data_IF_050270004907
#
_entry.id   IF_050270004907
#
_cell.length_a   1.000
_cell.length_b   1.000
_cell.length_c   1.000
_cell.angle_alpha   90.00
_cell.angle_beta   90.00
_cell.angle_gamma   90.00
#
_symmetry.space_group_name_H-M   'P 1'
#
loop_
_entity.id
_entity.type
_entity.pdbx_description
1 polymer ?
#
# COMPACT_ATOMS: atom_id res chain seq x y z
N UNK A 1 2.59 0.90 -0.26
CA UNK A 1 2.02 -0.49 -1.08
C UNK A 1 3.16 -0.56 -1.96
N UNK A 2 4.20 -1.26 -2.01
CA UNK A 2 4.99 -1.27 -3.08
C UNK A 2 4.85 -2.65 -3.97
N UNK A 3 5.10 -2.86 -5.57
CA UNK A 3 5.49 -4.25 -6.05
C UNK A 3 6.60 -4.93 -5.74
N UNK A 4 6.22 -5.94 -5.47
CA UNK A 4 7.55 -7.05 -5.06
C UNK A 4 7.66 -7.93 -6.49
N UNK A 5 9.53 -7.98 -6.69
CA UNK A 5 9.58 -8.40 -7.67
C UNK A 5 10.65 -9.37 -6.93
N UNK A 6 10.49 -10.97 -7.37
CA UNK A 6 10.80 -12.25 -6.97
C UNK A 6 12.41 -12.86 -8.38
N UNK A 7 13.16 -13.48 -8.05
CA UNK A 7 13.99 -13.84 -9.20
C UNK A 7 14.70 -15.13 -8.68
N UNK A 8 14.66 -15.92 -9.81
CA UNK A 8 15.33 -17.16 -9.44
C UNK A 8 17.01 -17.19 -9.89
N UNK A 9 17.70 -17.82 -9.17
CA UNK A 9 19.18 -17.79 -9.17
C UNK A 9 19.92 -18.34 -10.66
N UNK A 10 20.11 -16.73 -11.42
CA UNK A 10 21.42 -17.03 -11.91
C UNK A 10 22.25 -15.94 -11.91
N UNK A 11 23.62 -15.83 -12.12
CA UNK A 11 24.42 -15.15 -11.71
C UNK A 11 23.96 -13.60 -12.28
N UNK A 12 23.59 -12.38 -11.32
CA UNK A 12 23.50 -11.41 -11.57
C UNK A 12 24.81 -10.68 -13.02
N UNK A 13 23.91 -10.07 -14.09
CA UNK A 13 25.05 -9.23 -14.92
C UNK A 13 25.42 -8.28 -14.11
N UNK A 14 26.33 -8.02 -14.06
CA UNK A 14 27.21 -7.34 -13.06
C UNK A 14 26.78 -5.97 -14.05
N UNK A 15 25.69 -4.90 -13.73
CA UNK A 15 25.65 -3.75 -14.38
C UNK A 15 26.60 -3.06 -13.13
N UNK A 16 27.54 -1.77 -13.07
CA UNK A 16 28.11 -1.08 -12.35
C UNK A 16 27.00 -0.68 -11.00
N UNK A 17 26.36 -1.38 -10.55
CA UNK A 17 25.01 -0.37 -9.32
C UNK A 17 25.96 -1.03 -8.29
N UNK A 18 26.30 0.00 -7.43
CA UNK A 18 26.78 0.08 -5.95
C UNK A 18 25.35 -0.52 -5.32
N UNK A 19 25.75 -1.55 -4.36
CA UNK A 19 24.59 -1.75 -3.08
C UNK A 19 25.53 -1.73 -1.61
N UNK A 20 24.60 -0.95 -1.53
CA UNK A 20 25.09 -0.73 0.02
C UNK A 20 23.85 -0.89 1.12
N UNK A 21 24.62 -1.50 2.53
CA UNK A 21 23.73 -2.09 3.57
C UNK A 21 22.95 -0.58 3.71
N UNK A 22 21.61 -0.73 3.95
CA UNK A 22 20.61 -0.28 4.76
C UNK A 22 19.66 -0.52 5.49
N UNK A 23 18.90 -0.16 6.57
CA UNK A 23 18.23 -0.21 7.37
C UNK A 23 17.00 -0.62 7.05
N UNK A 24 16.04 -1.25 8.13
CA UNK A 24 14.67 -1.25 7.65
C UNK A 24 14.09 0.74 8.08
N UNK A 25 13.05 0.45 6.85
CA UNK A 25 12.43 2.09 7.31
C UNK A 25 11.95 2.38 8.56
N UNK A 26 11.32 0.94 9.37
CA UNK A 26 10.68 1.38 10.73
C UNK A 26 11.85 0.71 11.60
N UNK A 27 11.68 1.19 12.84
CA UNK A 27 12.56 0.79 13.79
C UNK A 27 11.48 -0.61 14.76
N UNK A 28 12.48 -1.78 13.92
CA UNK A 28 11.71 -2.99 14.71
C UNK A 28 13.12 -4.03 14.52
N UNK A 29 12.73 -4.39 16.15
CA UNK A 29 13.61 -5.77 16.50
C UNK A 29 13.83 -6.76 15.66
N UNK A 30 14.70 -6.64 14.49
CA UNK A 30 15.01 -7.78 13.89
C UNK A 30 16.30 -8.31 14.44
N UNK A 31 16.13 -9.84 14.27
CA UNK A 31 17.41 -10.74 14.81
C UNK A 31 18.39 -10.34 13.48
N UNK A 32 19.53 -10.41 14.32
CA UNK A 32 20.89 -9.70 13.91
C UNK A 32 21.68 -9.96 12.86
N UNK A 33 21.11 -10.72 11.78
CA UNK A 33 21.60 -11.75 10.64
C UNK A 33 20.93 -11.03 9.23
N UNK A 34 19.87 -10.31 9.07
CA UNK A 34 19.01 -10.09 7.96
C UNK A 34 19.88 -8.68 7.59
N UNK A 35 20.61 -8.29 6.73
CA UNK A 35 21.24 -7.15 6.13
C UNK A 35 20.88 -7.19 4.31
N UNK A 36 19.65 -5.88 4.77
CA UNK A 36 19.43 -5.27 3.31
C UNK A 36 20.31 -4.73 3.11
N UNK A 37 20.55 -4.64 1.60
CA UNK A 37 21.47 -3.91 0.13
C UNK A 37 20.26 -2.96 -0.05
N UNK A 38 20.57 -1.72 -0.55
CA UNK A 38 19.63 -0.66 -1.32
C UNK A 38 20.96 -0.44 -2.31
N UNK A 39 20.12 0.13 -3.39
CA UNK A 39 20.98 0.74 -4.83
C UNK A 39 20.08 2.38 -5.16
N UNK A 40 20.24 3.16 -5.22
CA UNK A 40 20.14 4.36 -6.07
C UNK A 40 20.00 4.14 -7.53
N UNK A 41 19.19 4.15 -8.14
CA UNK A 41 18.61 4.02 -9.32
C UNK A 41 17.97 5.36 -10.02
N UNK A 42 18.28 6.21 -10.68
CA UNK A 42 17.79 7.21 -11.34
C UNK A 42 17.37 6.86 -12.94
N UNK A 43 16.17 6.67 -12.92
CA UNK A 43 15.40 6.48 -14.02
C UNK A 43 14.25 7.81 -14.32
N UNK A 44 14.48 8.42 -15.52
CA UNK A 44 14.70 9.68 -15.87
C UNK A 44 13.82 10.83 -15.45
N UNK A 45 13.02 10.64 -14.25
CA UNK A 45 12.83 11.38 -13.01
C UNK A 45 12.55 11.18 -11.33
N UNK A 46 13.88 10.75 -11.24
CA UNK A 46 14.08 10.63 -9.80
C UNK A 46 14.77 11.59 -8.82
N UNK A 47 14.17 11.80 -7.40
CA UNK A 47 14.51 11.88 -6.38
C UNK A 47 14.32 10.95 -5.11
N UNK A 48 14.65 11.07 -3.70
CA UNK A 48 14.86 10.09 -2.72
C UNK A 48 14.19 10.27 -1.22
N UNK A 49 13.60 9.09 -0.45
CA UNK A 49 12.84 8.90 0.78
C UNK A 49 11.65 8.20 1.52
N UNK A 50 12.19 6.94 1.97
CA UNK A 50 10.93 5.68 2.41
C UNK A 50 10.74 4.29 1.90
N UNK A 51 11.19 2.68 2.72
CA UNK A 51 10.33 1.73 1.82
C UNK A 51 9.40 0.95 2.65
N UNK A 52 8.48 0.28 2.18
CA UNK A 52 7.45 -0.34 3.15
C UNK A 52 7.50 -2.04 2.81
N UNK A 53 8.50 -2.72 2.46
CA UNK A 53 8.36 -3.98 2.03
C UNK A 53 9.44 -4.79 2.67
N UNK A 54 10.32 -4.71 3.39
CA UNK A 54 11.30 -5.19 3.78
C UNK A 54 10.98 -6.19 4.54
N UNK A 55 10.25 -6.49 5.52
CA UNK A 55 9.70 -6.91 6.54
C UNK A 55 9.44 -8.70 5.77
N UNK A 56 8.66 -7.97 4.65
CA UNK A 56 7.64 -8.99 4.03
C UNK A 56 9.24 -9.56 3.02
N UNK A 57 9.91 -9.13 2.46
CA UNK A 57 11.13 -9.83 1.81
C UNK A 57 11.94 -10.57 2.28
N UNK A 58 11.96 -10.40 3.98
CA UNK A 58 13.42 -10.94 4.89
C UNK A 58 12.64 -12.24 5.10
N UNK A 59 10.79 -12.41 5.35
CA UNK A 59 10.27 -13.13 5.63
C UNK A 59 10.42 -14.56 3.96
N UNK A 60 10.23 -13.81 3.30
CA UNK A 60 10.18 -14.53 1.93
C UNK A 60 11.66 -15.15 1.99
N UNK A 61 12.30 -14.45 2.20
CA UNK A 61 13.93 -14.67 1.38
C UNK A 61 14.20 -16.01 2.74
N UNK A 62 13.71 -15.92 3.67
CA UNK A 62 13.61 -17.05 4.75
C UNK A 62 13.18 -18.59 4.21
N UNK A 63 11.98 -18.14 4.01
CA UNK A 63 10.68 -18.83 3.36
C UNK A 63 11.13 -19.93 2.00
N UNK A 64 11.94 -18.98 1.17
CA UNK A 64 12.59 -19.71 0.02
C UNK A 64 14.27 -20.20 0.76
N UNK A 65 14.73 -20.13 1.84
CA UNK A 65 15.89 -21.14 1.98
C UNK A 65 17.27 -19.94 1.47
N UNK A 66 16.98 -18.84 1.20
CA UNK A 66 18.03 -17.75 0.08
C UNK A 66 18.02 -18.11 -1.15
N UNK A 67 17.02 -19.26 -1.97
CA UNK A 67 16.70 -19.88 -3.33
C UNK A 67 16.67 -18.41 -4.13
N UNK A 68 16.11 -17.48 -4.12
CA UNK A 68 15.37 -16.23 -4.74
C UNK A 68 15.83 -15.13 -4.44
N UNK A 69 16.78 -14.25 -5.11
CA UNK A 69 16.78 -12.74 -4.71
C UNK A 69 15.28 -12.01 -5.41
N UNK A 70 14.79 -11.25 -3.83
CA UNK A 70 13.71 -10.16 -3.68
C UNK A 70 14.39 -9.22 -4.13
N UNK A 71 13.83 -8.00 -4.90
CA UNK A 71 13.60 -6.87 -5.01
C UNK A 71 12.33 -5.94 -4.46
N UNK A 72 12.54 -4.84 -4.36
CA UNK A 72 11.08 -3.50 -4.45
C UNK A 72 11.74 -2.25 -4.69
N UNK A 73 11.32 -1.47 -5.27
CA UNK A 73 11.13 -0.40 -4.84
C UNK A 73 10.13 0.35 -4.84
N UNK A 74 9.89 1.54 -4.12
CA UNK A 74 9.04 2.83 -3.43
C UNK A 74 8.62 3.32 -5.53
N UNK A 75 7.43 3.67 -5.58
CA UNK A 75 7.29 4.27 -6.77
C UNK A 75 6.96 6.02 -6.76
N UNK A 76 7.53 6.81 -7.45
CA UNK A 76 7.10 7.93 -7.30
C UNK A 76 6.24 8.91 -6.77
N UNK A 77 6.31 9.81 -5.92
CA UNK A 77 5.07 10.23 -4.57
C UNK A 77 5.36 9.27 -3.60
N UNK A 78 6.01 8.25 -3.54
CA UNK A 78 5.76 7.12 -2.41
C UNK A 78 7.28 6.83 -1.64
N UNK A 79 7.66 6.66 -0.79
CA UNK A 79 8.81 5.56 0.05
C UNK A 79 9.78 6.50 -0.57
N UNK A 80 10.87 5.76 -0.68
CA UNK A 80 12.43 6.01 -0.89
C UNK A 80 13.28 6.81 -2.16
N UNK A 81 11.59 7.01 -2.79
CA UNK A 81 11.56 7.87 -3.94
C UNK A 81 10.88 8.90 -3.67
N UNK A 82 10.98 10.14 -4.46
CA UNK A 82 10.25 11.32 -3.76
C UNK A 82 8.91 11.31 -3.29
N UNK A 83 8.85 11.14 -2.18
CA UNK A 83 8.03 11.28 -1.46
C UNK A 83 6.84 12.19 -1.26
N UNK A 84 5.71 12.46 -2.06
CA UNK A 84 4.91 13.56 -1.72
C UNK A 84 3.81 13.46 -0.74
N UNK A 85 4.51 14.72 0.01
CA UNK A 85 3.46 14.95 1.32
C UNK A 85 2.95 16.44 1.50
N UNK A 86 1.82 16.65 2.43
CA UNK A 86 1.29 18.01 2.88
C UNK A 86 1.75 18.03 3.47
N UNK A 87 2.43 19.68 4.01
CA UNK A 87 2.44 19.59 5.71
C UNK A 87 3.16 19.52 6.55
N UNK A 88 2.74 18.97 7.81
CA UNK A 88 3.41 18.74 8.75
C UNK A 88 2.86 17.34 9.37
N UNK A 89 1.39 16.61 9.22
CA UNK A 89 0.52 15.98 9.29
C UNK A 89 0.47 14.20 8.14
N UNK A 90 0.34 13.19 8.67
CA UNK A 90 0.45 12.01 8.36
C UNK A 90 -1.58 12.16 8.06
N UNK A 91 -2.47 13.03 8.35
CA UNK A 91 -3.68 13.38 8.10
C UNK A 91 -4.09 14.46 8.08
N UNK A 92 -4.63 14.57 6.47
CA UNK A 92 -5.01 16.32 6.11
C UNK A 92 -6.14 16.10 6.27
N UNK A 93 -7.14 16.95 7.21
CA UNK A 93 -7.94 17.00 7.50
C UNK A 93 -9.20 17.99 5.91
N UNK A 94 -9.92 17.58 5.96
CA UNK A 94 -10.66 17.79 4.69
C UNK A 94 -11.16 19.51 4.67
N UNK A 95 -10.53 20.03 5.60
CA UNK A 95 -10.78 21.60 5.32
C UNK A 95 -9.39 21.95 4.48
N UNK A 96 -8.14 21.14 4.74
CA UNK A 96 -7.20 21.65 4.52
C UNK A 96 -6.51 21.14 3.28
N UNK A 97 -7.13 19.82 2.51
CA UNK A 97 -7.03 19.73 1.79
C UNK A 97 -6.51 20.23 0.33
N UNK A 98 -7.25 21.76 0.39
CA UNK A 98 -7.17 22.45 -1.16
C UNK A 98 -5.84 22.81 -0.77
N UNK A 99 -5.27 23.31 0.26
CA UNK A 99 -3.85 24.04 0.74
C UNK A 99 -3.10 22.68 -0.09
N UNK A 100 -3.07 21.47 1.23
CA UNK A 100 -2.28 20.32 0.56
C UNK A 100 -2.32 20.13 -0.47
N UNK A 101 -3.13 20.22 -1.90
CA UNK A 101 -3.28 19.73 -3.22
C UNK A 101 -2.23 20.87 -3.93
N UNK A 102 -2.48 22.16 -3.89
CA UNK A 102 -1.85 22.88 -3.72
C UNK A 102 -0.01 22.87 -3.87
N UNK A 103 0.08 22.80 -2.57
CA UNK A 103 1.63 22.45 -2.20
C UNK A 103 2.12 20.94 -2.86
N UNK A 104 1.37 20.04 -2.74
CA UNK A 104 1.98 18.73 -3.63
C UNK A 104 2.08 19.02 -5.06
N UNK A 105 1.11 19.92 -5.88
CA UNK A 105 1.01 20.10 -6.99
C UNK A 105 2.68 21.11 -7.30
N UNK A 106 2.71 22.09 -6.36
CA UNK A 106 3.86 22.70 -6.40
C UNK A 106 5.04 22.09 -6.80
N UNK A 107 5.03 20.89 -5.26
CA UNK A 107 6.48 19.96 -5.57
C UNK A 107 6.77 18.88 -6.65
N UNK A 108 6.03 18.91 -7.51
CA UNK A 108 5.63 18.20 -8.71
C UNK A 108 5.99 18.67 -10.24
N UNK A 109 6.06 20.34 -10.25
CA UNK A 109 5.99 21.14 -10.97
C UNK A 109 4.65 21.27 -11.95
N UNK A 110 3.33 20.59 -11.51
CA UNK A 110 2.20 20.68 -11.87
C UNK A 110 2.58 19.39 -12.48
N UNK A 111 3.51 18.31 -13.19
CA UNK A 111 3.34 17.18 -13.51
C UNK A 111 2.79 16.12 -12.63
N UNK A 112 1.74 16.02 -12.34
CA UNK A 112 0.70 14.62 -12.03
C UNK A 112 0.52 13.86 -12.57
N UNK A 113 0.47 13.71 -13.91
CA UNK A 113 0.77 12.38 -14.95
C UNK A 113 2.17 11.39 -14.20
N UNK A 114 2.93 11.84 -13.94
CA UNK A 114 4.17 11.38 -13.77
C UNK A 114 4.43 10.74 -12.62
N UNK A 115 3.24 10.87 -12.07
CA UNK A 115 2.75 9.87 -10.53
C UNK A 115 2.20 9.44 -10.81
N UNK A 116 1.51 8.76 -11.94
CA UNK A 116 0.36 7.55 -12.23
C UNK A 116 1.00 6.20 -12.16
N UNK A 117 -0.18 5.26 -11.85
CA UNK A 117 0.38 3.91 -12.41
C UNK A 117 0.78 3.44 -13.35
N UNK A 118 0.63 4.22 -14.32
CA UNK A 118 1.87 4.06 -15.97
C UNK A 118 2.84 4.40 -15.85
N UNK A 119 3.16 5.74 -15.16
CA UNK A 119 4.28 6.37 -14.86
C UNK A 119 5.31 4.89 -13.80
N UNK A 120 4.70 4.52 -12.63
CA UNK A 120 4.89 3.71 -11.64
C UNK A 120 5.29 2.28 -12.43
N UNK A 121 4.39 2.02 -13.41
CA UNK A 121 4.68 0.57 -13.94
C UNK A 121 5.96 0.78 -15.01
N UNK A 122 6.26 1.53 -15.53
CA UNK A 122 7.03 2.06 -16.52
C UNK A 122 8.71 1.97 -16.03
N UNK A 123 8.72 2.73 -15.02
CA UNK A 123 10.08 3.08 -13.64
C UNK A 123 10.12 1.18 -13.15
N UNK A 124 9.23 0.30 -13.10
CA UNK A 124 9.26 -1.33 -13.11
C UNK A 124 10.41 -1.48 -13.68
N UNK A 125 9.45 -1.48 -14.90
CA UNK A 125 10.12 -2.32 -16.35
C UNK A 125 11.49 -1.70 -16.66
N UNK A 126 11.87 -0.36 -16.57
CA UNK A 126 13.39 -0.11 -16.79
C UNK A 126 14.13 -0.31 -15.50
N UNK A 127 13.31 -0.05 -14.49
CA UNK A 127 14.49 -1.49 -13.24
C UNK A 127 15.27 -2.74 -13.45
N UNK A 128 13.75 -3.49 -13.74
CA UNK A 128 13.89 -4.61 -14.18
C UNK A 128 15.15 -5.19 -15.44
N UNK A 129 14.95 -4.13 -16.15
CA UNK A 129 16.11 -4.20 -17.49
C UNK A 129 17.29 -4.21 -17.19
N UNK A 130 17.42 -2.98 -16.10
CA UNK A 130 18.56 -2.57 -15.54
C UNK A 130 19.41 -3.33 -14.85
N UNK A 131 18.51 -4.23 -13.65
CA UNK A 131 18.88 -4.88 -12.76
C UNK A 131 19.03 -6.64 -12.35
N UNK A 132 18.13 -6.93 -13.31
CA UNK A 132 17.94 -8.30 -13.64
C UNK A 132 18.34 -8.79 -15.54
N UNK A 133 19.16 -10.09 -15.38
CA UNK A 133 19.78 -10.53 -16.24
C UNK A 133 17.75 -10.92 -17.27
N UNK A 134 18.54 -10.96 -18.34
CA UNK A 134 17.44 -11.56 -19.43
C UNK A 134 17.38 -12.88 -19.62
N UNK A 135 18.98 -13.95 -18.82
CA UNK A 135 18.46 -15.20 -18.48
C UNK A 135 17.94 -15.46 -16.91
N UNK A 136 17.50 -14.97 -16.60
CA UNK A 136 17.14 -14.93 -14.94
C UNK A 136 15.41 -14.81 -15.54
N UNK A 137 14.83 -16.11 -14.45
CA UNK A 137 13.79 -16.59 -14.30
C UNK A 137 13.08 -15.66 -13.47
N UNK A 138 12.53 -14.56 -13.94
CA UNK A 138 11.85 -13.55 -13.18
C UNK A 138 10.21 -13.79 -12.90
N UNK A 139 9.72 -13.78 -11.51
CA UNK A 139 8.45 -13.77 -11.09
C UNK A 139 8.09 -12.15 -10.39
N UNK A 140 7.13 -11.64 -10.92
CA UNK A 140 7.07 -10.09 -10.37
C UNK A 140 4.98 -10.67 -9.50
N UNK A 141 5.17 -10.01 -8.40
CA UNK A 141 4.23 -10.02 -7.21
C UNK A 141 3.57 -8.43 -6.66
N UNK A 142 2.34 -8.84 -7.30
CA UNK A 142 1.47 -7.26 -6.85
C UNK A 142 0.85 -7.91 -6.13
N UNK A 143 0.61 -6.74 -4.65
CA UNK A 143 -0.34 -6.86 -4.07
C UNK A 143 -1.32 -5.71 -3.40
N UNK A 144 -2.58 -6.27 -3.55
CA UNK A 144 -3.40 -4.99 -3.13
C UNK A 144 -3.14 -3.54 -4.43
N UNK A 145 -2.95 -2.01 -3.88
CA UNK A 145 -2.53 -0.98 -5.00
C UNK A 145 -1.33 -1.74 -6.03
N UNK A 146 -0.39 -2.65 -5.57
CA UNK A 146 0.11 -2.79 -7.07
C UNK A 146 -0.11 -4.42 -7.70
N UNK A 147 -1.20 -4.50 -7.56
CA UNK A 147 -1.99 -5.62 -8.74
C UNK A 147 -2.36 -4.30 -9.95
N UNK A 148 -2.84 -3.24 -9.56
CA UNK A 148 -3.04 -2.43 -10.51
C UNK A 148 -1.33 -1.52 -11.26
N UNK A 149 -0.61 -1.47 -10.16
CA UNK A 149 0.50 -1.23 -11.13
C UNK A 149 0.86 -2.79 -12.66
N UNK A 150 1.10 -3.64 -11.79
CA UNK A 150 0.85 -4.89 -12.20
C UNK A 150 0.08 -5.00 -13.53
N UNK A 151 -1.18 -5.41 -13.77
CA UNK A 151 -1.87 -4.84 -14.90
C UNK A 151 -1.41 -4.26 -15.82
N UNK A 152 -1.09 -2.65 -15.39
CA UNK A 152 -0.53 -1.98 -16.42
C UNK A 152 1.00 -1.83 -16.77
N UNK A 153 1.80 -2.91 -16.02
CA UNK A 153 2.97 -3.63 -16.38
C UNK A 153 3.09 -4.74 -17.66
N UNK A 154 1.92 -5.50 -17.31
CA UNK A 154 1.72 -6.65 -18.33
C UNK A 154 1.17 -5.92 -19.65
N UNK A 155 0.28 -4.83 -19.63
CA UNK A 155 -0.04 -4.03 -20.69
C UNK A 155 1.43 -3.62 -21.82
N UNK A 156 1.96 -3.03 -21.12
CA UNK A 156 3.32 -2.33 -21.96
C UNK A 156 4.57 -3.04 -22.11
N UNK A 157 4.78 -4.45 -21.11
CA UNK A 157 5.44 -5.56 -20.88
C UNK A 157 5.45 -6.87 -20.59
N UNK A 158 4.82 -7.51 -21.80
CA UNK A 158 4.08 -8.25 -21.31
C UNK A 158 5.17 -9.99 -20.97
N UNK A 159 5.90 -9.82 -21.60
CA UNK A 159 7.16 -10.63 -21.56
C UNK A 159 8.52 -10.39 -20.90
N UNK A 160 8.05 -9.48 -20.34
CA UNK A 160 9.45 -9.03 -18.96
C UNK A 160 9.81 -10.23 -17.81
N UNK A 161 8.20 -10.64 -17.44
CA UNK A 161 8.43 -11.89 -16.63
C UNK A 161 7.66 -13.03 -16.93
N UNK A 162 8.00 -14.21 -16.26
CA UNK A 162 7.90 -15.67 -16.43
C UNK A 162 6.85 -15.79 -15.86
N UNK A 163 6.36 -14.86 -14.69
CA UNK A 163 5.08 -15.25 -14.39
C UNK A 163 4.54 -13.92 -13.58
N UNK A 164 3.46 -13.42 -14.04
CA UNK A 164 3.05 -12.52 -12.77
C UNK A 164 1.67 -12.76 -11.72
N UNK A 165 1.93 -12.43 -10.47
CA UNK A 165 1.21 -13.29 -9.29
C UNK A 165 0.57 -12.16 -9.03
N UNK A 166 -1.22 -11.80 -9.09
CA UNK A 166 -2.03 -11.01 -8.78
C UNK A 166 -2.43 -11.25 -7.19
N UNK A 167 -2.54 -10.37 -6.02
CA UNK A 167 -2.99 -11.21 -4.68
C UNK A 167 -3.61 -9.59 -4.20
N UNK A 168 -4.77 -10.20 -3.77
CA UNK A 168 -6.11 -8.92 -3.25
C UNK A 168 -6.36 -8.14 -4.30
N UNK A 169 -6.65 -8.32 -5.55
CA UNK A 169 -6.78 -7.92 -6.88
C UNK A 169 -7.66 -6.09 -6.65
N UNK A 170 -6.77 -5.24 -7.10
CA UNK A 170 -7.82 -3.51 -7.13
C UNK A 170 -7.07 -3.53 -8.85
N UNK A 171 -8.56 -3.54 -9.50
CA UNK A 171 -8.75 -3.35 -10.86
C UNK A 171 -9.07 -2.08 -11.17
N UNK A 172 -8.58 -1.35 -12.17
CA UNK A 172 -9.47 0.25 -12.96
C UNK A 172 -11.16 -0.36 -13.32
N UNK A 173 -11.69 0.43 -12.40
CA UNK A 173 -13.10 -0.23 -13.26
C UNK A 173 -13.72 0.40 -15.09
N UNK A 174 -14.91 0.22 -14.63
CA UNK A 174 -15.38 0.23 -16.31
C UNK A 174 -15.20 1.79 -16.77
N UNK A 175 -15.47 2.17 -17.91
CA UNK A 175 -15.16 3.77 -18.33
C UNK A 175 -16.49 4.91 -17.47
N UNK A 176 -17.54 4.06 -17.29
CA UNK A 176 -18.79 4.47 -16.84
C UNK A 176 -19.01 4.67 -15.45
N UNK A 177 -17.54 4.35 -14.68
CA UNK A 177 -17.33 4.26 -13.39
C UNK A 177 -17.00 5.88 -12.75
N UNK A 178 -17.20 6.58 -12.39
CA UNK A 178 -16.34 7.63 -11.74
C UNK A 178 -14.83 7.56 -11.53
N UNK A 179 -14.80 6.88 -10.39
CA UNK A 179 -14.33 6.44 -9.67
C UNK A 179 -12.60 5.81 -9.52
N UNK A 180 -13.09 5.37 -11.25
CA UNK A 180 -11.63 4.54 -11.86
C UNK A 180 -11.05 3.12 -11.01
N UNK A 181 -11.73 2.84 -10.09
CA UNK A 181 -10.79 1.81 -9.40
C UNK A 181 -11.73 0.90 -8.39
N UNK A 182 -11.85 -0.22 -8.14
CA UNK A 182 -12.49 -1.15 -7.46
C UNK A 182 -12.79 -0.97 -6.14
N UNK A 183 -11.59 -0.74 -6.01
CA UNK A 183 -10.91 0.11 -4.21
C UNK A 183 -12.08 0.66 -3.69
N UNK A 184 -12.15 1.81 -4.47
CA UNK A 184 -13.13 2.94 -4.33
C UNK A 184 -14.66 2.16 -3.42
N UNK A 185 -14.78 1.23 -4.14
CA UNK A 185 -16.49 0.57 -4.28
C UNK A 185 -16.50 -0.14 -2.57
N UNK A 186 -15.14 -0.69 -2.23
CA UNK A 186 -14.71 -1.17 -0.95
C UNK A 186 -15.58 -1.25 -0.24
N UNK A 187 -16.48 0.16 0.28
CA UNK A 187 -17.28 -0.22 1.23
C UNK A 187 -18.65 -1.34 1.19
N UNK A 188 -18.60 -1.40 -0.27
CA UNK A 188 -19.90 -1.92 -1.25
C UNK A 188 -19.56 -3.95 -0.65
N UNK A 189 -18.02 -4.01 -0.91
CA UNK A 189 -17.86 -5.20 -0.65
C UNK A 189 -16.91 -5.98 0.56
N UNK A 190 -17.10 -4.82 1.55
CA UNK A 190 -16.68 -5.07 2.71
C UNK A 190 -18.38 -5.27 3.77
N UNK A 191 -19.16 -5.37 3.33
CA UNK A 191 -20.47 -5.27 4.08
C UNK A 191 -21.12 -7.26 4.29
N UNK A 192 -20.58 -7.79 2.95
CA UNK A 192 -21.03 -9.40 3.33
C UNK A 192 -19.57 -9.87 4.26
N UNK A 193 -18.76 -9.69 4.26
CA UNK A 193 -17.63 -10.11 5.17
C UNK A 193 -18.15 -9.65 6.66
N UNK A 194 -18.42 -8.48 6.71
CA UNK A 194 -18.77 -7.68 8.15
C UNK A 194 -19.79 -8.55 8.56
N UNK A 195 -21.02 -8.49 7.80
CA UNK A 195 -21.79 -9.45 8.46
C UNK A 195 -21.76 -10.60 8.55
N UNK A 196 -20.63 -11.52 7.78
CA UNK A 196 -20.35 -12.92 8.23
C UNK A 196 -19.88 -12.88 10.10
N UNK A 197 -18.72 -11.92 9.80
CA UNK A 197 -17.87 -11.76 11.39
C UNK A 197 -19.19 -11.80 11.83
N UNK A 198 -19.92 -10.61 12.02
CA UNK A 198 -21.13 -9.94 13.44
C UNK A 198 -21.70 -11.09 13.65
N UNK A 199 -22.56 -12.07 12.30
CA UNK A 199 -23.42 -13.42 12.86
C UNK A 199 -22.31 -14.38 13.24
N UNK A 200 -21.13 -14.41 13.15
CA UNK A 200 -20.18 -15.45 14.08
C UNK A 200 -20.17 -15.37 15.42
N UNK A 201 -20.22 -13.73 15.80
CA UNK A 201 -19.94 -13.13 17.08
C UNK A 201 -21.80 -13.30 17.43
N UNK A 202 -22.64 -13.28 16.76
CA UNK A 202 -23.56 -13.94 17.40
C UNK A 202 -23.71 -15.16 17.98
N UNK A 203 -23.33 -15.97 17.38
CA UNK A 203 -23.57 -17.58 17.27
C UNK A 203 -22.08 -17.81 18.68
N UNK A 204 -21.17 -16.72 19.25
CA UNK A 204 -19.90 -17.25 19.99
C UNK A 204 -20.76 -16.87 21.54
N UNK A 205 -20.81 -17.16 22.32
CA UNK A 205 -21.25 -17.09 23.80
C UNK A 205 -20.06 -15.87 24.48
N UNK A 206 -18.50 -16.28 23.95
CA UNK A 206 -17.58 -15.26 24.48
C UNK A 206 -17.50 -13.69 23.47
N UNK A 207 -18.59 -13.79 22.76
CA UNK A 207 -18.55 -12.30 22.09
C UNK A 207 -19.06 -11.26 22.84
N UNK A 208 -18.29 -10.25 23.56
CA UNK A 208 -18.78 -8.79 24.04
C UNK A 208 -20.03 -8.46 23.20
N UNK A 209 -20.59 -8.57 21.69
CA UNK A 209 -21.34 -7.94 20.73
C UNK A 209 -22.83 -8.38 21.16
N UNK A 210 -23.60 -8.10 22.03
CA UNK A 210 -24.96 -8.29 21.97
C UNK A 210 -25.99 -7.90 20.96
N UNK A 211 -26.53 -8.48 19.95
CA UNK A 211 -27.69 -8.77 18.77
C UNK A 211 -29.10 -9.20 19.14
N UNK A 212 -30.11 -8.34 18.65
CA UNK A 212 -31.35 -9.18 19.10
C UNK A 212 -31.30 -10.16 17.89
N UNK A 213 -30.78 -10.37 16.93
CA UNK A 213 -30.99 -12.00 15.85
C UNK A 213 -29.86 -11.71 15.24
N UNK A 214 -29.65 -13.01 14.73
CA UNK A 214 -28.40 -13.18 13.83
C UNK A 214 -28.67 -12.76 12.68
N UNK A 215 -30.01 -12.77 12.01
CA UNK A 215 -30.25 -12.02 10.53
C UNK A 215 -29.90 -10.14 10.77
N UNK A 216 -30.06 -9.54 11.58
CA UNK A 216 -30.07 -8.03 11.88
C UNK A 216 -28.67 -7.51 12.72
N UNK A 217 -27.90 -8.49 12.59
CA UNK A 217 -26.32 -8.21 13.06
C UNK A 217 -25.83 -6.93 12.61
N UNK A 218 -25.97 -6.93 11.19
CA UNK A 218 -25.28 -5.27 10.52
C UNK A 218 -25.61 -4.29 10.32
N UNK A 219 -27.27 -4.51 10.10
CA UNK A 219 -28.15 -3.38 10.59
C UNK A 219 -28.21 -3.00 11.96
N UNK A 220 -27.80 -3.10 13.10
CA UNK A 220 -28.22 -3.07 14.25
C UNK A 220 -26.20 -2.56 14.83
N UNK A 221 -25.32 -2.64 13.86
CA UNK A 221 -24.42 -2.20 13.90
C UNK A 221 -24.14 -1.13 13.44
N UNK A 222 -24.66 -0.85 11.80
CA UNK A 222 -25.21 0.56 11.09
C UNK A 222 -26.19 1.30 12.23
N UNK A 223 -27.19 0.63 12.55
CA UNK A 223 -27.78 1.51 13.47
C UNK A 223 -27.09 2.23 14.77
N UNK A 224 -26.32 1.84 15.40
CA UNK A 224 -25.41 2.02 16.23
C UNK A 224 -24.46 3.12 16.16
N UNK A 225 -24.09 3.34 14.99
CA UNK A 225 -22.49 4.43 14.24
C UNK A 225 -23.86 5.52 14.02
N UNK A 226 -24.90 5.11 13.51
CA UNK A 226 -25.79 5.99 13.28
C UNK A 226 -26.48 6.97 14.01
N UNK A 227 -26.62 6.39 15.33
CA UNK A 227 -27.01 7.05 16.80
C UNK A 227 -25.61 7.95 17.27
N UNK A 228 -24.02 7.18 16.74
CA UNK A 228 -23.47 7.75 17.86
C UNK A 228 -23.25 8.97 16.87
N UNK A 229 -23.44 9.30 15.44
CA UNK A 229 -23.12 10.45 14.64
C UNK A 229 -24.25 11.44 15.26
N UNK A 230 -25.53 11.28 15.07
CA UNK A 230 -26.38 11.80 15.36
C UNK A 230 -26.77 12.61 17.33
N UNK A 231 -26.23 11.98 18.32
CA UNK A 231 -25.45 12.11 19.47
C UNK A 231 -24.18 12.73 19.96
N UNK A 232 -23.33 13.15 18.72
CA UNK A 232 -22.35 13.39 19.60
C UNK A 232 -22.03 15.04 20.50
N UNK A 233 -22.97 15.70 20.58
CA UNK A 233 -23.06 16.85 20.89
C UNK A 233 -23.99 16.87 22.09
N UNK A 234 -24.55 15.44 22.60
CA UNK A 234 -25.65 15.04 23.23
C UNK A 234 -25.40 14.28 24.34
N UNK A 235 -24.51 13.14 23.80
CA UNK A 235 -23.80 11.83 24.40
C UNK A 235 -22.64 11.81 24.90
N UNK A 236 -22.31 11.41 26.22
CA UNK A 236 -21.10 11.57 26.87
C UNK A 236 -20.01 10.59 26.14
N UNK A 237 -20.30 9.45 25.63
CA UNK A 237 -19.56 8.22 25.30
C UNK A 237 -19.71 9.06 23.90
N UNK A 238 -20.82 8.81 22.75
CA UNK A 238 -20.37 9.35 21.77
C UNK A 238 -18.83 10.57 21.49
N UNK A 239 -19.22 11.67 22.34
CA UNK A 239 -18.40 12.68 22.01
C UNK A 239 -16.42 12.31 23.36
N UNK A 240 -16.34 11.53 23.98
CA UNK A 240 -15.55 10.56 24.10
C UNK A 240 -14.94 9.63 22.57
N UNK A 241 -15.88 9.24 22.41
CA UNK A 241 -15.01 8.59 20.96
C UNK A 241 -14.77 9.47 20.14
N UNK A 242 -15.14 10.61 19.81
CA UNK A 242 -14.61 11.51 18.82
C UNK A 242 -13.51 12.09 19.57
N UNK A 243 -13.56 12.54 21.07
CA UNK A 243 -12.39 13.44 21.16
C UNK A 243 -11.46 12.50 22.03
N UNK A 244 -11.62 11.09 21.81
CA UNK A 244 -10.64 10.12 22.35
C UNK A 244 -9.61 9.90 20.91
N UNK A 245 -10.20 10.08 19.60
CA UNK A 245 -8.91 10.05 18.20
C UNK A 245 -8.04 11.44 18.84
N UNK A 246 -8.42 12.18 18.99
CA UNK A 246 -7.65 13.39 19.23
C UNK A 246 -6.44 13.19 20.32
N UNK A 247 -6.50 12.14 21.15
CA UNK A 247 -5.36 11.46 22.42
C UNK A 247 -4.07 11.17 21.71
N UNK A 248 -4.75 10.57 20.37
CA UNK A 248 -3.46 9.71 19.43
C UNK A 248 -2.70 11.44 18.73
N UNK A 249 -3.27 12.66 18.77
CA UNK A 249 -2.78 13.35 17.90
C UNK A 249 -1.70 13.73 18.93
N UNK A 250 -0.05 14.50 18.41
CA UNK A 250 0.45 15.62 19.06
C UNK A 250 -0.05 17.03 19.01
N UNK A 251 -0.46 17.13 19.75
CA UNK A 251 -0.97 19.10 19.62
C UNK A 251 0.48 19.62 19.91
N UNK A 252 0.48 19.81 18.50
CA UNK A 252 1.58 20.74 18.36
C UNK A 252 1.05 22.54 18.55
N UNK A 253 1.90 22.71 19.89
CA UNK A 253 2.30 24.02 19.97
C UNK A 253 3.19 24.69 18.94
#
# INVERSE_FOLDING_TARGET
MSTLIASAVSPLPSTPVSWTPCGFSFPFESDNKTTFECTNITVPLCHPGFCEMEESMAQMYHMFNGSVSFYTSDHRGTGRSFFLQCANSSFVDLPELPECFGEALSKIDGHVNAFSASSAATDHKIIMQQLISRDTDLFIHGVSYGTNVLQRLVQIAPSIAKRFIFDGVDVATTKTDPFQSDYAHRHQYIMAPSRRLLEACFDDPTCPLKFKSRSTTLEEVLALYKRLDDEIETNACSKTLVEGEEFSRPRAL
#
